data_IF_902150758100
#
_entry.id   IF_902150758100
#
_cell.length_a   1.000
_cell.length_b   1.000
_cell.length_c   1.000
_cell.angle_alpha   90.00
_cell.angle_beta   90.00
_cell.angle_gamma   90.00
#
_symmetry.space_group_name_H-M   'P 1'
#
loop_
_entity.id
_entity.type
_entity.pdbx_description
1 polymer ?
#
# COMPACT_ATOMS: atom_id res chain seq x y z
N UNK A 1 -20.45 2.62 28.18
CA UNK A 1 -20.24 2.46 26.56
C UNK A 1 -18.88 3.03 26.05
N UNK A 2 -18.24 4.19 26.63
CA UNK A 2 -17.07 4.69 25.98
C UNK A 2 -15.72 3.95 26.47
N UNK A 3 -15.61 3.72 27.73
CA UNK A 3 -14.77 3.25 28.72
C UNK A 3 -13.82 1.93 28.25
N UNK A 4 -14.81 0.87 27.37
CA UNK A 4 -13.74 -0.46 26.98
C UNK A 4 -12.98 -0.41 26.18
N UNK A 5 -12.84 0.71 25.10
CA UNK A 5 -11.83 0.66 24.12
C UNK A 5 -11.03 2.49 23.91
N UNK A 6 -10.33 2.59 25.26
CA UNK A 6 -9.48 4.23 25.25
C UNK A 6 -8.48 4.08 24.89
N UNK A 7 -8.02 4.82 23.85
CA UNK A 7 -6.51 5.17 23.38
C UNK A 7 -5.75 5.29 24.71
N UNK A 8 -4.59 4.76 24.84
CA UNK A 8 -4.04 5.27 25.76
C UNK A 8 -2.43 6.26 25.27
N UNK A 9 -2.45 5.89 23.72
CA UNK A 9 -1.16 6.42 23.24
C UNK A 9 0.00 5.45 23.63
N UNK A 10 -0.35 3.93 23.54
CA UNK A 10 0.78 2.73 23.05
C UNK A 10 1.20 2.79 21.60
N UNK A 11 2.52 2.11 21.41
CA UNK A 11 3.19 1.72 20.05
C UNK A 11 2.32 1.25 19.17
N UNK A 12 1.14 0.26 19.73
CA UNK A 12 0.69 -0.55 19.20
C UNK A 12 -0.59 0.10 18.97
N UNK A 13 -1.20 0.70 19.20
CA UNK A 13 -2.16 1.50 19.10
C UNK A 13 -2.05 2.31 17.87
N UNK A 14 -3.30 1.97 16.88
CA UNK A 14 -3.19 2.80 15.54
C UNK A 14 -4.25 4.22 16.41
N UNK A 15 -4.06 5.28 16.17
CA UNK A 15 -4.90 6.82 16.63
C UNK A 15 -5.69 7.50 15.25
N UNK A 16 -5.82 6.65 13.81
CA UNK A 16 -6.46 6.58 12.71
C UNK A 16 -7.77 5.42 12.99
N UNK A 17 -7.35 4.42 13.32
CA UNK A 17 -8.72 3.25 14.09
C UNK A 17 -9.26 4.05 15.17
N UNK A 18 -8.50 4.34 16.45
CA UNK A 18 -9.61 5.30 17.71
C UNK A 18 -10.18 6.25 16.60
N UNK A 19 -9.92 7.16 16.07
CA UNK A 19 -10.56 8.20 15.66
C UNK A 19 -12.07 7.62 14.70
N UNK A 20 -11.32 6.81 13.89
CA UNK A 20 -12.49 5.80 12.73
C UNK A 20 -13.41 5.25 14.01
N UNK A 21 -12.81 4.26 14.85
CA UNK A 21 -13.90 3.69 15.71
C UNK A 21 -14.73 4.88 16.38
N UNK A 22 -14.54 6.13 17.04
CA UNK A 22 -14.87 7.48 17.77
C UNK A 22 -16.00 7.78 16.57
N UNK A 23 -15.40 7.94 15.60
CA UNK A 23 -16.43 9.18 14.74
C UNK A 23 -18.20 8.23 14.91
N UNK A 24 -17.58 6.46 14.15
CA UNK A 24 -18.60 5.94 14.33
C UNK A 24 -19.46 6.06 15.43
N UNK A 25 -19.25 5.48 16.57
CA UNK A 25 -19.79 5.25 17.71
C UNK A 25 -20.32 6.70 17.98
N UNK A 26 -20.04 7.95 17.67
CA UNK A 26 -21.10 9.08 17.63
C UNK A 26 -21.87 9.15 16.51
N UNK A 27 -21.83 8.85 15.62
CA UNK A 27 -22.53 8.60 14.68
C UNK A 27 -23.49 7.80 14.62
N UNK A 28 -23.26 6.74 15.42
CA UNK A 28 -25.04 5.52 15.50
C UNK A 28 -25.50 5.93 16.74
N UNK A 29 -24.93 6.99 17.55
CA UNK A 29 -26.28 7.66 18.91
C UNK A 29 -26.21 8.86 18.52
N UNK A 30 -26.41 9.56 17.40
CA UNK A 30 -26.65 10.61 17.08
C UNK A 30 -25.75 11.95 17.56
N UNK A 31 -24.85 11.43 18.80
CA UNK A 31 -24.09 13.13 19.26
C UNK A 31 -23.40 13.65 19.12
N UNK A 32 -23.37 13.91 17.37
CA UNK A 32 -22.43 14.27 16.67
C UNK A 32 -21.94 15.83 16.96
N UNK A 33 -23.02 16.40 17.60
CA UNK A 33 -22.30 17.76 18.09
C UNK A 33 -21.86 17.93 19.51
N UNK A 34 -21.34 16.82 20.17
CA UNK A 34 -20.89 17.03 21.06
C UNK A 34 -19.01 15.60 20.95
N UNK A 35 -18.91 15.14 20.30
CA UNK A 35 -17.78 14.75 19.80
C UNK A 35 -16.37 15.44 20.43
N UNK A 36 -16.81 16.75 20.24
CA UNK A 36 -15.25 17.49 21.01
C UNK A 36 -15.74 17.23 22.67
N UNK A 37 -16.84 17.18 23.12
CA UNK A 37 -16.45 17.08 25.00
C UNK A 37 -16.63 15.52 25.27
N UNK A 38 -16.88 14.68 24.46
CA UNK A 38 -17.23 13.16 24.49
C UNK A 38 -15.59 12.34 24.21
N UNK A 39 -14.68 13.14 23.50
CA UNK A 39 -13.09 12.55 22.94
C UNK A 39 -12.59 12.37 24.29
N UNK A 40 -12.35 13.40 24.93
CA UNK A 40 -11.27 13.43 26.31
C UNK A 40 -11.68 11.92 26.93
N UNK A 41 -12.86 11.47 27.29
CA UNK A 41 -13.73 10.16 27.66
C UNK A 41 -12.78 8.85 27.02
N UNK A 42 -12.80 8.77 25.93
CA UNK A 42 -12.27 7.85 24.87
C UNK A 42 -10.75 8.15 24.90
N UNK A 43 -10.08 8.60 25.54
CA UNK A 43 -8.49 8.84 25.87
C UNK A 43 -8.02 8.26 27.66
N UNK A 44 -7.10 7.84 27.29
CA UNK A 44 -6.62 6.83 28.73
C UNK A 44 -4.92 7.05 28.76
N UNK A 45 -4.40 6.97 30.17
CA UNK A 45 -3.20 7.14 30.17
C UNK A 45 -2.47 8.29 29.16
N UNK A 46 -1.41 8.17 28.30
CA UNK A 46 -0.60 9.07 27.57
C UNK A 46 -1.31 10.15 27.17
N UNK A 47 -2.37 9.50 26.72
CA UNK A 47 -3.36 10.04 25.52
C UNK A 47 -4.28 11.40 26.30
N UNK A 48 -4.68 10.73 27.09
CA UNK A 48 -5.12 11.63 28.58
C UNK A 48 -4.65 12.32 29.22
N UNK A 49 -3.29 12.41 29.60
CA UNK A 49 -2.36 13.10 29.89
C UNK A 49 -2.00 14.35 28.95
N UNK A 50 -1.70 13.98 27.92
CA UNK A 50 -1.70 15.37 26.67
C UNK A 50 -2.99 16.07 26.34
N UNK A 51 -3.90 15.80 26.39
CA UNK A 51 -5.68 16.24 26.19
C UNK A 51 -5.22 17.50 27.12
N UNK A 52 -4.83 17.09 28.27
CA UNK A 52 -4.63 18.23 29.47
C UNK A 52 -4.09 19.43 29.28
N UNK A 53 -2.95 19.43 28.28
CA UNK A 53 -1.56 19.88 28.02
C UNK A 53 -1.98 20.93 27.01
N UNK A 54 -3.28 21.10 26.41
CA UNK A 54 -3.72 21.45 25.14
C UNK A 54 -4.61 22.51 25.78
N UNK A 55 -4.06 23.66 25.70
CA UNK A 55 -4.53 25.38 25.54
C UNK A 55 -6.25 25.12 25.71
N UNK A 56 -7.06 25.23 26.28
CA UNK A 56 -8.55 25.43 26.18
C UNK A 56 -8.95 26.24 24.91
N UNK A 57 -8.21 27.34 24.63
CA UNK A 57 -8.43 28.05 23.39
C UNK A 57 -8.48 27.81 22.20
N UNK A 58 -7.44 26.39 22.16
CA UNK A 58 -6.70 25.87 20.89
C UNK A 58 -7.33 25.29 19.79
N UNK A 59 -8.03 24.40 19.96
CA UNK A 59 -9.33 23.45 19.73
C UNK A 59 -10.55 23.70 19.83
N UNK A 60 -11.71 24.22 19.24
CA UNK A 60 -12.82 25.01 18.36
C UNK A 60 -13.57 24.14 17.57
N UNK A 61 -13.09 23.36 16.83
CA UNK A 61 -13.84 22.35 16.28
C UNK A 61 -13.15 20.68 16.25
N UNK A 62 -14.10 19.50 15.81
CA UNK A 62 -13.87 18.41 15.80
C UNK A 62 -12.46 18.47 15.01
N UNK A 63 -12.45 18.89 13.46
CA UNK A 63 -11.24 18.75 12.55
C UNK A 63 -10.29 19.49 13.29
N UNK A 64 -9.99 20.67 14.45
CA UNK A 64 -8.64 21.04 15.13
C UNK A 64 -8.33 19.93 16.00
N UNK A 65 -9.16 19.43 16.69
CA UNK A 65 -9.20 18.32 17.56
C UNK A 65 -8.14 16.87 16.40
N UNK A 66 -8.72 16.86 15.64
CA UNK A 66 -8.09 16.12 14.91
C UNK A 66 -6.51 16.02 14.65
N UNK A 67 -6.46 17.41 14.42
CA UNK A 67 -5.57 18.20 13.27
C UNK A 67 -4.03 18.16 14.89
N UNK A 68 -4.41 18.49 16.12
CA UNK A 68 -3.50 18.01 17.41
C UNK A 68 -3.12 17.13 17.35
N UNK A 69 -4.12 15.97 17.99
CA UNK A 69 -4.36 14.80 18.26
C UNK A 69 -3.45 13.81 16.92
N UNK A 70 -3.32 13.35 15.30
CA UNK A 70 -2.26 12.94 15.04
C UNK A 70 -0.79 13.38 14.76
N UNK A 71 -0.60 14.54 14.91
CA UNK A 71 0.82 14.59 15.48
C UNK A 71 1.45 14.06 16.40
N UNK A 72 0.55 14.14 17.29
CA UNK A 72 1.42 14.17 18.77
C UNK A 72 1.10 12.40 18.89
N UNK A 73 0.35 11.33 18.26
CA UNK A 73 0.46 10.28 18.86
C UNK A 73 0.71 9.38 17.35
N UNK A 74 0.54 9.78 16.20
CA UNK A 74 0.83 9.28 15.62
C UNK A 74 2.29 9.32 15.46
N UNK A 75 3.52 7.93 15.32
CA UNK A 75 4.78 8.06 15.72
C UNK A 75 5.62 8.70 14.96
N UNK A 76 6.44 9.94 15.05
CA UNK A 76 6.94 10.40 13.81
C UNK A 76 8.05 9.31 13.34
N UNK A 77 8.38 8.32 13.76
CA UNK A 77 9.11 6.95 13.13
C UNK A 77 8.18 6.35 12.09
N UNK A 78 6.72 5.70 12.81
CA UNK A 78 5.80 5.29 11.69
C UNK A 78 5.58 6.02 10.21
N UNK A 79 5.42 7.61 10.85
CA UNK A 79 5.38 8.80 9.75
C UNK A 79 6.34 8.39 8.76
N UNK A 80 7.17 8.68 9.08
CA UNK A 80 8.64 9.01 8.47
C UNK A 80 8.99 6.99 7.57
N UNK A 81 8.11 6.35 8.09
CA UNK A 81 8.99 5.20 7.50
C UNK A 81 7.28 5.05 6.59
N UNK A 82 6.30 4.87 6.45
CA UNK A 82 5.53 5.24 5.78
C UNK A 82 5.74 6.02 4.59
N UNK A 83 6.29 7.41 5.00
CA UNK A 83 6.72 8.39 3.37
C UNK A 83 8.36 7.92 3.20
N UNK A 84 8.58 6.93 3.58
CA UNK A 84 9.57 6.88 3.20
C UNK A 84 9.09 4.93 2.23
N UNK A 85 8.19 4.51 2.43
CA UNK A 85 7.97 3.50 1.87
C UNK A 85 7.15 3.71 0.52
N UNK A 86 6.25 4.98 0.76
CA UNK A 86 5.81 5.75 -0.34
C UNK A 86 6.51 6.14 -1.48
N UNK A 87 7.39 6.97 -0.69
CA UNK A 87 8.26 7.86 -1.84
C UNK A 87 9.77 7.00 -2.32
N UNK A 88 9.71 5.72 -1.74
CA UNK A 88 10.93 4.57 -2.07
C UNK A 88 10.33 3.12 -2.66
N UNK A 89 8.62 3.60 -2.99
CA UNK A 89 8.10 2.23 -3.71
C UNK A 89 8.62 1.64 -5.22
N UNK A 90 8.81 0.39 -4.74
CA UNK A 90 8.85 -0.37 -5.87
C UNK A 90 8.27 -1.77 -5.67
N UNK A 91 7.93 -2.06 -6.51
CA UNK A 91 7.14 -3.37 -7.40
C UNK A 91 8.02 -4.29 -7.05
N UNK A 92 7.69 -5.52 -6.54
CA UNK A 92 8.66 -6.51 -6.05
C UNK A 92 8.33 -7.27 -6.83
N UNK A 93 9.62 -8.54 -7.26
CA UNK A 93 9.50 -9.45 -8.43
C UNK A 93 8.85 -10.72 -8.15
N UNK A 94 8.50 -10.88 -6.79
CA UNK A 94 6.76 -11.48 -6.18
C UNK A 94 5.74 -11.36 -6.05
N UNK A 95 5.44 -10.09 -6.59
CA UNK A 95 3.82 -9.54 -6.51
C UNK A 95 3.80 -9.52 -7.50
N UNK A 96 2.01 -9.15 -8.18
CA UNK A 96 1.20 -8.90 -8.82
C UNK A 96 1.23 -7.55 -8.89
N UNK A 97 0.74 -7.25 -10.11
CA UNK A 97 0.98 -5.65 -10.30
C UNK A 97 -0.31 -4.81 -8.93
N UNK A 98 -1.45 -6.09 -9.07
CA UNK A 98 -2.97 -5.84 -8.26
C UNK A 98 -2.29 -5.65 -6.57
N UNK A 99 -1.45 -6.79 -6.18
CA UNK A 99 -1.14 -6.74 -4.81
C UNK A 99 0.25 -5.49 -4.87
N UNK A 100 0.76 -5.31 -5.82
CA UNK A 100 1.98 -3.98 -5.64
C UNK A 100 0.86 -2.84 -5.09
N UNK A 101 0.10 -3.01 -6.29
CA UNK A 101 -1.19 -1.40 -6.29
C UNK A 101 -1.95 -1.16 -5.21
N UNK A 102 -2.43 -2.66 -4.66
CA UNK A 102 -3.37 -2.67 -2.70
C UNK A 102 -2.16 -2.06 -1.51
N UNK A 103 -0.89 -2.41 -2.03
CA UNK A 103 0.20 -2.20 -0.91
C UNK A 103 0.48 -0.64 -1.39
N UNK A 104 0.92 -0.12 -1.90
CA UNK A 104 0.49 1.17 -2.25
C UNK A 104 -0.37 1.98 -2.01
N UNK A 105 -1.87 1.54 -1.79
CA UNK A 105 -3.02 2.17 -1.49
C UNK A 105 -2.83 2.11 0.16
N UNK A 106 -2.92 0.78 0.23
CA UNK A 106 -2.64 0.91 1.96
C UNK A 106 -1.52 1.94 2.54
N UNK A 107 -0.22 2.46 2.09
CA UNK A 107 0.48 3.54 2.98
C UNK A 107 0.34 4.70 2.55
N UNK A 108 -0.73 4.68 1.42
CA UNK A 108 -1.39 6.18 1.76
C UNK A 108 -2.67 6.40 2.23
N UNK A 109 -3.38 5.12 2.76
CA UNK A 109 -4.62 5.31 3.47
C UNK A 109 -4.04 5.14 5.15
N UNK A 110 -2.72 4.37 5.60
CA UNK A 110 -2.24 4.79 6.84
C UNK A 110 -1.47 6.06 7.04
N UNK A 111 -0.83 6.72 6.24
CA UNK A 111 -0.35 8.19 6.60
C UNK A 111 -1.31 9.29 6.11
N UNK A 112 -2.15 9.53 6.08
CA UNK A 112 -3.02 10.73 5.08
C UNK A 112 -2.39 12.06 5.63
N UNK A 113 -1.74 11.90 6.25
CA UNK A 113 -1.26 13.38 6.93
C UNK A 113 0.63 13.28 6.20
N UNK A 114 0.78 11.90 4.79
CA UNK A 114 2.25 12.16 4.30
C UNK A 114 2.87 13.12 3.86
N UNK A 115 1.67 14.04 2.95
CA UNK A 115 2.17 15.63 2.76
C UNK A 115 2.53 15.25 1.25
N UNK A 116 2.42 14.50 0.26
CA UNK A 116 2.79 14.37 -0.82
C UNK A 116 1.38 14.55 -1.91
N UNK A 117 1.37 15.64 -2.91
CA UNK A 117 0.63 15.70 -4.11
C UNK A 117 -0.09 14.13 -4.66
N UNK A 118 -1.15 14.28 -5.27
CA UNK A 118 -2.00 13.60 -6.46
C UNK A 118 -1.26 13.05 -6.85
N UNK A 119 -0.43 14.25 -7.92
CA UNK A 119 0.06 13.89 -9.18
C UNK A 119 2.04 13.24 -8.57
N UNK A 120 2.28 13.42 -7.17
CA UNK A 120 3.60 13.02 -7.30
C UNK A 120 3.40 11.67 -6.86
N UNK A 121 2.40 11.21 -6.03
CA UNK A 121 1.69 9.64 -5.79
C UNK A 121 1.94 8.96 -6.88
N UNK A 122 1.43 9.48 -8.20
CA UNK A 122 1.02 8.65 -9.40
C UNK A 122 2.21 8.29 -9.86
N UNK A 123 2.99 9.49 -10.18
CA UNK A 123 4.47 9.61 -10.42
C UNK A 123 5.48 8.68 -9.81
N UNK A 124 5.58 8.58 -8.59
CA UNK A 124 6.21 7.59 -7.79
C UNK A 124 5.52 6.14 -8.07
N UNK A 125 4.44 5.50 -8.22
CA UNK A 125 3.97 4.23 -8.62
C UNK A 125 4.61 4.24 -9.96
N UNK A 126 4.25 5.01 -11.23
CA UNK A 126 4.81 4.74 -12.30
C UNK A 126 6.07 4.79 -12.29
N UNK A 127 7.19 5.18 -11.41
CA UNK A 127 8.90 4.67 -11.75
C UNK A 127 8.95 3.99 -10.70
N UNK A 128 8.38 3.06 -9.77
CA UNK A 128 8.54 1.85 -9.18
C UNK A 128 8.04 0.87 -9.57
N UNK A 129 6.76 1.00 -10.49
CA UNK A 129 6.46 0.20 -10.96
C UNK A 129 7.62 -1.18 -12.33
N UNK A 130 7.18 -2.30 -12.40
CA UNK A 130 8.26 -2.92 -13.44
C UNK A 130 7.91 -2.49 -15.21
N UNK A 131 8.78 -2.70 -15.78
CA UNK A 131 9.25 -2.32 -17.13
C UNK A 131 8.04 -2.53 -17.55
N UNK A 132 7.28 -3.68 -17.75
CA UNK A 132 6.34 -4.21 -18.20
C UNK A 132 4.86 -3.40 -18.10
N UNK A 133 4.69 -3.25 -16.63
CA UNK A 133 4.11 -2.55 -16.24
C UNK A 133 3.72 -1.35 -16.75
N UNK A 134 4.65 -0.48 -16.82
CA UNK A 134 4.77 0.82 -17.18
C UNK A 134 4.57 1.14 -18.68
N UNK A 135 4.98 0.08 -19.23
CA UNK A 135 4.71 -0.14 -20.44
C UNK A 135 3.12 -0.29 -21.10
N UNK A 136 2.52 -0.95 -20.59
CA UNK A 136 1.33 -1.36 -20.45
C UNK A 136 0.40 0.51 -19.86
N UNK A 137 0.27 0.65 -18.96
CA UNK A 137 0.19 1.93 -18.34
C UNK A 137 0.25 3.16 -19.71
N UNK A 138 1.73 3.24 -20.01
CA UNK A 138 1.97 3.85 -21.37
C UNK A 138 0.91 3.53 -22.52
N UNK A 139 0.73 2.39 -23.07
CA UNK A 139 -0.41 1.92 -24.20
C UNK A 139 -1.84 2.49 -23.87
N UNK A 140 -1.59 1.53 -22.53
CA UNK A 140 -3.26 2.59 -22.12
C UNK A 140 -3.65 3.80 -22.20
N UNK A 141 -2.57 4.62 -21.52
CA UNK A 141 -2.74 6.32 -21.82
C UNK A 141 -2.89 6.61 -23.29
N UNK A 142 -2.05 6.02 -24.02
CA UNK A 142 -2.02 6.80 -25.21
C UNK A 142 -0.72 7.43 -25.63
N UNK A 143 0.50 7.24 -24.97
CA UNK A 143 0.95 7.62 -25.08
C UNK A 143 2.26 7.53 -23.42
N UNK A 144 2.39 8.88 -22.70
CA UNK A 144 3.37 9.11 -21.35
C UNK A 144 2.08 9.11 -20.32
N UNK A 145 1.87 7.94 -19.45
CA UNK A 145 0.83 8.26 -18.35
C UNK A 145 1.32 9.72 -17.42
N UNK A 146 1.93 10.27 -17.37
CA UNK A 146 2.66 11.06 -16.65
C UNK A 146 2.36 12.06 -17.41
N UNK A 147 1.88 12.51 -18.95
CA UNK A 147 1.34 13.40 -19.40
C UNK A 147 -0.23 13.46 -18.88
N UNK A 148 -0.87 12.46 -18.90
CA UNK A 148 -1.64 12.84 -19.02
C UNK A 148 -2.72 13.38 -17.42
N UNK A 149 -4.07 13.76 -17.45
CA UNK A 149 -4.60 14.46 -16.19
C UNK A 149 -4.64 13.36 -14.96
N UNK A 150 -3.76 13.93 -13.59
CA UNK A 150 -3.76 13.03 -12.13
C UNK A 150 -5.11 11.97 -12.29
N UNK A 151 -6.51 12.71 -12.31
CA UNK A 151 -7.57 11.60 -12.42
C UNK A 151 -7.42 10.71 -13.28
N UNK A 152 -7.33 11.05 -14.62
CA UNK A 152 -7.33 9.98 -15.39
C UNK A 152 -6.08 8.97 -15.71
N UNK A 153 -5.39 9.28 -15.13
CA UNK A 153 -3.87 8.43 -14.99
C UNK A 153 -4.06 7.39 -14.21
N UNK A 154 -4.79 8.19 -12.55
CA UNK A 154 -5.30 7.15 -11.66
C UNK A 154 -6.26 6.11 -11.98
N UNK A 155 -7.25 6.49 -12.80
CA UNK A 155 -8.34 5.41 -12.76
C UNK A 155 -7.51 4.38 -14.00
N UNK A 156 -6.65 5.05 -14.95
CA UNK A 156 -5.98 3.47 -15.58
C UNK A 156 -5.08 2.69 -14.93
N UNK A 157 -4.63 3.30 -13.86
CA UNK A 157 -4.16 2.65 -12.80
C UNK A 157 -4.36 1.19 -12.00
N UNK A 158 -5.97 1.83 -12.26
CA UNK A 158 -6.87 0.90 -11.46
C UNK A 158 -7.38 0.04 -12.84
N UNK A 159 -7.26 0.95 -13.39
CA UNK A 159 -8.38 -0.15 -14.29
C UNK A 159 -6.97 -1.53 -14.93
N UNK A 160 -5.97 -0.93 -15.16
CA UNK A 160 -4.72 -1.85 -14.97
C UNK A 160 -4.78 -3.14 -13.88
N UNK A 161 -4.42 -2.54 -12.58
CA UNK A 161 -4.59 -3.52 -11.61
C UNK A 161 -5.84 -4.44 -11.66
N UNK A 162 -6.97 -3.47 -11.83
CA UNK A 162 -8.07 -4.76 -12.01
C UNK A 162 -8.04 -5.93 -13.12
N UNK A 163 -7.39 -5.48 -14.33
CA UNK A 163 -7.17 -6.02 -15.24
C UNK A 163 -6.11 -7.56 -14.92
N UNK A 164 -5.00 -6.68 -14.58
CA UNK A 164 -3.83 -7.76 -14.39
C UNK A 164 -4.20 -8.93 -13.22
N UNK A 165 -5.57 -8.67 -12.33
CA UNK A 165 -6.00 -10.30 -11.60
C UNK A 165 -6.66 -11.19 -12.88
N UNK A 166 -6.95 -10.81 -13.44
CA UNK A 166 -7.61 -11.26 -14.77
C UNK A 166 -6.99 -12.13 -16.03
N UNK A 167 -5.97 -11.42 -16.14
CA UNK A 167 -4.99 -12.11 -16.94
C UNK A 167 -4.07 -13.50 -16.88
N UNK A 168 -4.13 -13.85 -15.30
CA UNK A 168 -3.21 -15.04 -14.90
C UNK A 168 -4.05 -16.34 -15.29
N UNK A 169 -5.02 -16.57 -15.63
CA UNK A 169 -5.75 -17.90 -16.24
C UNK A 169 -5.76 -18.20 -17.72
N UNK A 170 -5.27 -16.90 -18.87
CA UNK A 170 -5.67 -17.29 -20.22
C UNK A 170 -4.48 -16.72 -20.89
N UNK A 171 -3.32 -16.26 -20.59
CA UNK A 171 -2.37 -15.94 -21.60
C UNK A 171 -0.98 -16.93 -21.62
N UNK A 172 -1.33 -18.50 -21.39
CA UNK A 172 -0.41 -19.32 -21.54
C UNK A 172 -0.39 -19.91 -22.72
N UNK A 173 -0.06 -18.56 -24.08
CA UNK A 173 -0.27 -18.99 -25.54
C UNK A 173 1.01 -18.35 -25.83
N UNK A 174 1.87 -18.75 -25.05
CA UNK A 174 3.69 -18.77 -25.94
C UNK A 174 4.93 -19.57 -24.75
N UNK A 175 4.74 -21.08 -24.17
CA UNK A 175 5.88 -22.04 -25.07
C UNK A 175 6.47 -21.25 -26.37
N UNK A 176 7.57 -20.67 -25.70
CA UNK A 176 8.69 -20.43 -26.58
C UNK A 176 10.07 -19.76 -26.51
N UNK A 177 9.99 -20.01 -25.23
CA UNK A 177 12.02 -19.63 -24.50
C UNK A 177 11.96 -21.30 -23.66
N UNK A 178 11.14 -21.47 -23.14
CA UNK A 178 11.66 -23.00 -21.75
C UNK A 178 11.84 -24.01 -22.35
N UNK A 179 10.65 -24.44 -23.52
CA UNK A 179 10.88 -25.84 -23.57
C UNK A 179 11.98 -26.01 -24.92
N UNK A 180 12.21 -25.12 -25.32
CA UNK A 180 13.48 -25.32 -26.94
C UNK A 180 15.24 -25.78 -25.58
N UNK A 181 15.07 -24.91 -24.41
CA UNK A 181 16.06 -24.86 -23.65
C UNK A 181 16.49 -26.16 -22.82
N UNK A 182 15.24 -26.80 -22.29
CA UNK A 182 14.83 -28.40 -21.73
C UNK A 182 15.27 -29.41 -22.78
N UNK A 183 14.21 -28.68 -23.81
CA UNK A 183 15.19 -30.16 -25.19
C UNK A 183 15.82 -30.26 -25.60
N UNK A 184 16.97 -29.17 -25.53
CA UNK A 184 18.27 -29.38 -25.49
C UNK A 184 18.98 -30.12 -24.38
N UNK A 185 19.34 -29.54 -23.85
CA UNK A 185 19.44 -29.90 -22.39
C UNK A 185 19.21 -31.75 -22.09
N UNK A 186 17.98 -32.16 -22.20
CA UNK A 186 17.40 -33.65 -22.20
C UNK A 186 18.36 -33.99 -23.62
N UNK A 187 19.02 -33.87 -24.99
CA UNK A 187 19.10 -34.40 -25.64
C UNK A 187 20.81 -34.31 -25.55
N UNK A 188 21.53 -33.34 -25.02
CA UNK A 188 22.77 -33.41 -24.45
C UNK A 188 22.97 -34.44 -23.29
N UNK A 189 22.22 -34.70 -22.13
CA UNK A 189 22.46 -35.41 -21.46
C UNK A 189 22.01 -37.06 -22.14
N UNK A 190 20.90 -37.11 -22.70
CA UNK A 190 20.93 -38.78 -23.23
C UNK A 190 22.05 -39.04 -24.19
N UNK A 191 22.67 -37.88 -25.01
CA UNK A 191 23.96 -37.95 -25.70
C UNK A 191 25.05 -38.34 -24.92
N UNK A 192 25.38 -37.63 -23.81
CA UNK A 192 26.48 -38.12 -22.32
C UNK A 192 26.11 -39.55 -22.16
N UNK A 193 25.00 -39.74 -21.75
CA UNK A 193 24.74 -41.17 -21.63
C UNK A 193 25.17 -42.22 -22.19
N UNK A 194 24.65 -42.01 -23.19
CA UNK A 194 24.93 -43.17 -24.72
C UNK A 194 26.44 -43.40 -24.81
N UNK A 195 26.84 -42.20 -24.45
CA UNK A 195 28.56 -42.25 -24.74
C UNK A 195 29.10 -42.54 -23.69
N UNK A 196 29.03 -42.61 -22.18
CA UNK A 196 29.18 -43.86 -20.66
C UNK A 196 29.19 -45.05 -21.06
N UNK A 197 27.66 -45.49 -21.77
CA UNK A 197 27.56 -46.75 -21.22
C UNK A 197 28.50 -47.35 -22.73
N UNK A 198 28.97 -46.73 -24.01
CA UNK A 198 29.99 -47.60 -24.64
C UNK A 198 31.36 -47.25 -24.14
N UNK A 199 31.91 -46.72 -23.18
CA UNK A 199 32.79 -46.55 -22.82
C UNK A 199 33.11 -47.83 -21.32
N UNK A 200 32.20 -47.61 -20.38
CA UNK A 200 31.53 -49.24 -19.57
C UNK A 200 31.88 -50.88 -20.49
N UNK A 201 31.30 -50.77 -21.93
CA UNK A 201 30.95 -51.66 -22.50
C UNK A 201 32.36 -51.95 -23.30
N UNK A 202 33.44 -51.03 -23.19
CA UNK A 202 34.80 -51.35 -23.60
C UNK A 202 35.81 -51.41 -23.15
N UNK A 203 35.45 -51.99 -21.87
CA UNK A 203 36.43 -52.71 -20.52
C UNK A 203 36.44 -53.93 -20.33
#
# INVERSE_FOLDING_TARGET
>A
MIQGNKFRGLPMEDPLDHLDSFDRLCSLTKINGFKLRLFPFSLGDKAHHWEKTLTLDSINSWDDCKKAFLPKFFSNARTTRLRNEISGFTEKNNETFSEAWERFKSYTTQCPHHGFKKASLLSTLYRGALPLIRMLLDIASNGNLLNKDVAEGWELVENLAQSDGCYNEDYDRSVRGAGDTDDRQRKDIKALNEKLDKLLLAQ
#
